data_IF_754185498111
#
_entry.id   IF_754185498111
#
_cell.length_a   1.000
_cell.length_b   1.000
_cell.length_c   1.000
_cell.angle_alpha   90.00
_cell.angle_beta   90.00
_cell.angle_gamma   90.00
#
_symmetry.space_group_name_H-M   'P 1'
#
loop_
_entity.id
_entity.type
_entity.pdbx_description
1 polymer ?
#
# COMPACT_ATOMS: atom_id res chain seq x y z
N UNK A 1 -1.34 -6.06 8.82
CA UNK A 1 -2.22 -5.91 8.74
C UNK A 1 -2.42 -6.69 7.46
N UNK A 2 -3.87 -7.22 7.56
CA UNK A 2 -3.94 -8.71 6.37
C UNK A 2 -4.49 -7.98 5.81
N UNK A 3 -4.82 -9.15 4.57
CA UNK A 3 -5.53 -8.46 3.34
C UNK A 3 -6.96 -8.76 4.00
N UNK A 4 -7.71 -9.41 4.54
CA UNK A 4 -9.01 -10.05 5.15
C UNK A 4 -9.21 -8.65 6.09
N UNK A 5 -8.58 -7.79 6.97
CA UNK A 5 -8.65 -7.10 7.88
C UNK A 5 -8.75 -5.37 6.98
N UNK A 6 -8.17 -5.74 5.61
CA UNK A 6 -8.18 -4.57 5.03
C UNK A 6 -9.57 -4.80 4.35
N UNK A 7 -9.79 -5.74 3.92
CA UNK A 7 -10.85 -5.78 3.19
C UNK A 7 -11.94 -5.23 4.42
N UNK A 8 -12.28 -6.18 5.44
CA UNK A 8 -13.30 -5.63 6.62
C UNK A 8 -13.63 -4.06 6.85
N UNK A 9 -12.37 -3.41 6.90
CA UNK A 9 -12.01 -2.32 7.22
C UNK A 9 -13.07 -1.72 5.68
N UNK A 10 -12.93 -1.66 4.30
CA UNK A 10 -13.08 -1.13 3.47
C UNK A 10 -14.79 -1.43 3.43
N UNK A 11 -15.51 -2.26 3.85
CA UNK A 11 -16.87 -3.27 3.76
C UNK A 11 -17.69 -2.17 4.93
N UNK A 12 -17.09 -2.06 6.12
CA UNK A 12 -17.13 -1.33 6.93
C UNK A 12 -17.81 0.08 6.43
N UNK A 13 -16.30 0.97 5.95
CA UNK A 13 -16.70 2.37 5.37
C UNK A 13 -17.73 2.29 3.69
N UNK A 14 -17.74 1.41 3.22
CA UNK A 14 -19.15 0.79 2.13
C UNK A 14 -20.17 1.44 3.04
N UNK A 15 -20.34 0.26 4.07
CA UNK A 15 -21.63 0.78 4.62
C UNK A 15 -22.20 1.83 5.47
N UNK A 16 -21.15 2.30 6.07
CA UNK A 16 -21.01 3.41 6.64
C UNK A 16 -20.67 5.30 5.81
N UNK A 17 -20.19 4.88 5.03
CA UNK A 17 -20.53 6.31 4.14
C UNK A 17 -22.05 6.13 2.80
N UNK A 18 -22.52 4.95 2.30
CA UNK A 18 -23.87 4.67 1.74
C UNK A 18 -24.89 4.85 2.36
N UNK A 19 -24.85 5.21 3.38
CA UNK A 19 -26.12 5.58 5.14
C UNK A 19 -25.93 7.13 4.77
N UNK A 20 -25.11 7.59 4.24
CA UNK A 20 -24.90 9.32 4.57
C UNK A 20 -26.37 9.58 3.58
N UNK A 21 -27.43 10.59 4.50
CA UNK A 21 -28.23 11.22 4.48
C UNK A 21 -28.56 12.22 3.00
N UNK A 22 -27.21 12.61 2.53
CA UNK A 22 -26.88 13.63 1.53
C UNK A 22 -26.33 12.61 0.34
N UNK A 23 -27.14 12.23 -0.55
CA UNK A 23 -26.28 11.48 -1.55
C UNK A 23 -25.17 12.16 -2.35
N UNK A 24 -25.76 13.61 -2.43
CA UNK A 24 -24.42 14.13 -3.07
C UNK A 24 -22.90 14.16 -2.62
N UNK A 25 -22.69 13.89 -1.35
CA UNK A 25 -21.77 13.27 -0.61
C UNK A 25 -21.32 12.31 -0.61
N UNK A 26 -21.94 11.12 -1.04
CA UNK A 26 -21.31 9.63 -0.68
C UNK A 26 -20.12 9.54 -1.57
N UNK A 27 -19.56 8.81 -1.22
CA UNK A 27 -18.09 9.03 -2.38
C UNK A 27 -18.24 7.75 -3.37
N UNK A 28 -17.66 8.19 -4.50
CA UNK A 28 -17.48 6.53 -5.53
C UNK A 28 -16.77 5.69 -5.28
N UNK A 29 -15.54 6.28 -4.65
CA UNK A 29 -14.41 5.51 -4.33
C UNK A 29 -13.68 5.94 -3.26
N UNK A 30 -12.66 4.94 -2.98
CA UNK A 30 -11.58 5.01 -1.86
C UNK A 30 -10.29 5.10 -2.65
N UNK A 31 -9.53 6.18 -2.14
CA UNK A 31 -8.18 6.05 -2.50
C UNK A 31 -7.05 6.81 -1.73
N UNK A 32 -6.06 5.93 -2.40
CA UNK A 32 -4.83 6.25 -1.13
C UNK A 32 -3.21 6.19 -2.19
N UNK A 33 -2.58 6.90 -1.17
CA UNK A 33 -1.21 7.44 -1.62
C UNK A 33 -0.33 7.13 -0.88
N UNK A 34 0.57 5.63 -0.90
CA UNK A 34 1.27 5.27 0.10
C UNK A 34 3.01 4.29 -0.61
N UNK A 35 3.28 4.43 0.32
CA UNK A 35 4.74 3.15 -0.22
C UNK A 35 4.09 1.96 -0.08
N UNK A 36 2.83 1.58 0.57
CA UNK A 36 2.92 0.23 0.73
C UNK A 36 2.12 0.04 -0.49
N UNK A 37 2.01 0.62 -1.42
CA UNK A 37 1.41 0.65 -2.65
C UNK A 37 2.31 0.51 -3.73
N UNK A 38 3.74 0.92 -4.03
CA UNK A 38 4.78 0.56 -4.57
C UNK A 38 4.67 -0.53 -5.30
N UNK A 39 4.66 -0.04 -7.08
CA UNK A 39 4.23 -1.12 -7.82
C UNK A 39 5.29 -2.25 -7.63
N UNK A 40 6.49 -1.85 -7.55
CA UNK A 40 7.77 -2.81 -7.04
C UNK A 40 7.56 -3.98 -6.67
N UNK A 41 6.48 -3.94 -5.02
CA UNK A 41 6.40 -5.12 -3.98
C UNK A 41 6.59 -6.24 -4.51
N UNK A 42 5.70 -6.24 -5.72
CA UNK A 42 6.13 -7.80 -6.12
C UNK A 42 7.50 -8.32 -6.56
N UNK A 43 8.06 -7.71 -6.74
CA UNK A 43 10.15 -7.70 -6.93
C UNK A 43 10.45 -7.98 -5.67
N UNK A 44 9.76 -7.28 -4.49
CA UNK A 44 10.97 -7.32 -3.14
C UNK A 44 10.44 -8.18 -2.41
N UNK A 45 8.96 -8.37 -2.30
CA UNK A 45 8.33 -9.17 -1.21
C UNK A 45 7.91 -10.49 -1.77
N UNK A 46 7.51 -11.81 -0.97
CA UNK A 46 7.39 -12.98 -1.36
C UNK A 46 5.87 -12.44 -1.97
N UNK A 47 5.69 -13.45 -2.63
CA UNK A 47 4.05 -13.17 -3.47
C UNK A 47 2.91 -13.37 -2.86
N UNK A 48 3.16 -14.02 -1.27
CA UNK A 48 1.39 -13.90 -0.43
C UNK A 48 1.92 -13.74 0.62
N UNK A 49 3.00 -12.43 0.59
CA UNK A 49 3.34 -11.07 1.70
C UNK A 49 1.78 -10.67 1.03
N UNK A 50 1.40 -9.87 2.84
CA UNK A 50 0.05 -9.01 2.80
C UNK A 50 0.33 -7.70 2.22
N UNK A 51 1.15 -7.43 1.77
CA UNK A 51 1.52 -5.84 0.99
C UNK A 51 0.97 -6.56 -0.70
N UNK A 52 1.61 -7.55 -1.34
CA UNK A 52 1.60 -7.70 -2.48
C UNK A 52 0.31 -8.30 -2.52
N UNK A 53 -0.71 -9.12 -1.54
CA UNK A 53 -2.04 -9.56 -1.71
C UNK A 53 -2.79 -7.95 -1.90
N UNK A 54 -2.54 -7.21 -0.64
CA UNK A 54 -3.28 -6.10 -0.67
C UNK A 54 -3.23 -5.42 -2.20
N UNK A 55 -1.92 -5.77 -3.02
CA UNK A 55 -2.11 -4.30 -3.91
C UNK A 55 -2.77 -5.41 -5.24
N UNK A 56 -2.92 -6.60 -4.96
CA UNK A 56 -3.86 -7.01 -5.92
C UNK A 56 -5.36 -7.10 -5.88
N UNK A 57 -5.12 -6.32 -4.73
CA UNK A 57 -6.91 -5.88 -4.74
C UNK A 57 -7.75 -5.06 -5.07
N UNK A 58 -7.02 -3.89 -5.11
CA UNK A 58 -6.77 -2.83 -5.79
C UNK A 58 -6.80 -2.18 -7.44
N UNK A 59 -7.08 -1.14 -7.38
CA UNK A 59 -6.28 -0.32 -8.70
C UNK A 59 -5.52 0.25 -8.41
N UNK A 60 -4.35 0.13 -9.02
CA UNK A 60 -2.69 0.87 -8.78
C UNK A 60 -2.67 1.70 -10.10
N UNK A 61 -1.94 2.69 -9.51
CA UNK A 61 -1.87 3.71 -10.63
C UNK A 61 -0.06 4.78 -10.26
N UNK A 62 0.17 5.26 -11.05
CA UNK A 62 1.65 5.82 -10.77
C UNK A 62 1.44 7.24 -10.50
N UNK A 63 2.11 7.46 -9.21
CA UNK A 63 2.16 8.95 -8.11
C UNK A 63 3.57 9.81 -8.71
N UNK A 64 3.34 10.91 -8.82
CA UNK A 64 5.00 11.28 -8.40
C UNK A 64 5.69 11.01 -7.18
N UNK A 65 6.68 10.19 -7.06
CA UNK A 65 8.02 9.51 -5.90
C UNK A 65 9.06 9.95 -5.77
N UNK A 66 9.78 10.67 -4.72
CA UNK A 66 11.16 10.34 -4.70
C UNK A 66 11.70 8.70 -4.33
N UNK A 67 12.93 9.03 -4.39
CA UNK A 67 13.47 7.77 -3.89
C UNK A 67 13.65 6.91 -2.33
N UNK A 68 13.58 7.91 -1.50
CA UNK A 68 13.03 7.92 -0.09
C UNK A 68 11.77 7.72 0.43
N UNK A 69 10.72 7.87 -0.59
CA UNK A 69 8.87 8.20 -0.27
C UNK A 69 8.82 6.96 0.65
N UNK A 70 8.47 7.36 1.96
CA UNK A 70 7.77 6.26 3.16
C UNK A 70 8.44 5.32 3.64
N UNK A 71 9.85 5.48 2.96
CA UNK A 71 10.88 4.49 3.65
C UNK A 71 10.84 5.05 5.48
N UNK A 72 10.93 5.94 5.86
CA UNK A 72 10.90 6.68 7.42
C UNK A 72 9.35 5.49 7.85
N UNK A 73 8.04 5.02 7.78
CA UNK A 73 7.84 4.32 8.27
C UNK A 73 8.63 2.46 8.35
N UNK A 74 9.15 2.71 7.62
CA UNK A 74 9.88 1.04 7.73
C UNK A 74 10.80 1.58 8.75
N UNK A 75 11.94 2.19 8.59
CA UNK A 75 13.07 2.54 9.09
C UNK A 75 13.24 2.84 10.15
N UNK A 76 12.40 3.94 10.50
CA UNK A 76 12.18 5.36 11.56
C UNK A 76 13.33 6.25 11.76
N UNK A 77 14.12 6.02 10.61
CA UNK A 77 15.32 7.20 10.50
C UNK A 77 15.13 8.61 10.97
N UNK A 78 15.95 9.32 11.69
CA UNK A 78 15.62 10.64 12.47
C UNK A 78 16.68 11.62 11.43
N UNK A 79 17.38 11.42 10.45
CA UNK A 79 18.55 11.71 9.73
C UNK A 79 18.32 11.60 8.28
N UNK A 80 18.83 11.75 7.38
CA UNK A 80 18.39 11.24 5.64
C UNK A 80 18.67 9.69 5.84
N UNK A 81 18.14 9.35 5.14
CA UNK A 81 18.40 7.60 4.66
C UNK A 81 19.72 7.42 4.31
N UNK A 82 20.14 6.53 5.11
CA UNK A 82 21.81 5.85 4.20
C UNK A 82 21.30 4.12 4.48
N UNK A 83 21.00 3.55 3.19
CA UNK A 83 21.17 2.16 3.30
C UNK A 83 22.04 1.40 3.67
N UNK A 84 23.57 1.59 3.86
CA UNK A 84 24.35 1.26 4.66
C UNK A 84 24.43 0.86 5.84
N UNK A 85 23.79 2.13 6.76
CA UNK A 85 23.34 1.87 7.92
C UNK A 85 22.16 1.58 8.41
N UNK A 86 21.06 1.53 7.99
CA UNK A 86 19.49 0.99 7.75
C UNK A 86 19.73 -0.54 8.66
N UNK A 87 18.71 -0.52 10.09
CA UNK A 87 18.25 -1.79 10.31
C UNK A 87 18.16 -2.30 9.13
N UNK A 88 18.54 -3.90 9.46
CA UNK A 88 18.15 -5.27 9.06
C UNK A 88 17.12 -6.07 10.07
N UNK A 89 16.71 -5.68 11.26
CA UNK A 89 16.13 -6.21 12.05
C UNK A 89 15.03 -7.28 11.72
N UNK A 90 13.94 -6.62 10.65
CA UNK A 90 12.66 -7.10 9.64
C UNK A 90 12.85 -7.92 8.68
N UNK A 91 12.23 -9.24 8.12
CA UNK A 91 12.31 -9.71 6.72
C UNK A 91 11.96 -8.25 5.62
N UNK A 92 11.19 -7.59 6.13
CA UNK A 92 10.77 -6.11 5.59
C UNK A 92 11.82 -5.21 5.14
N UNK A 93 12.59 -4.93 6.20
CA UNK A 93 13.65 -4.24 6.19
C UNK A 93 14.95 -4.36 4.92
N UNK A 94 15.10 -5.82 5.46
CA UNK A 94 16.04 -6.76 4.60
C UNK A 94 15.29 -7.01 3.13
N UNK A 95 14.78 -7.09 2.85
CA UNK A 95 13.84 -7.33 1.46
C UNK A 95 14.06 -5.50 0.30
N UNK A 96 13.42 -4.77 1.12
CA UNK A 96 13.82 -3.37 0.89
C UNK A 96 15.41 -2.98 0.55
N UNK A 97 16.43 -2.82 1.46
CA UNK A 97 17.43 -2.97 1.33
C UNK A 97 18.12 -3.96 0.09
N UNK A 98 18.21 -5.08 0.49
CA UNK A 98 18.71 -5.76 -0.96
C UNK A 98 18.25 -5.21 -2.21
N UNK A 99 17.34 -5.07 -2.37
CA UNK A 99 15.96 -4.45 -3.79
C UNK A 99 16.94 -2.76 -4.09
N UNK A 100 17.30 -1.66 -3.23
CA UNK A 100 18.32 -0.87 -2.85
C UNK A 100 19.20 -0.76 -3.49
N UNK A 101 20.28 -1.51 -3.23
CA UNK A 101 21.22 -2.21 -3.30
C UNK A 101 21.45 -2.59 -4.30
N UNK A 102 20.58 -4.05 -4.87
CA UNK A 102 20.62 -4.43 -6.63
C UNK A 102 20.53 -3.08 -7.76
N UNK A 103 20.27 -1.97 -7.03
CA UNK A 103 20.21 -0.93 -7.97
C UNK A 103 18.40 -0.27 -8.38
N UNK A 104 17.67 -1.27 -7.38
CA UNK A 104 16.32 -1.09 -7.81
C UNK A 104 15.56 0.14 -7.08
N UNK A 105 14.88 0.82 -8.23
CA UNK A 105 14.50 2.35 -7.57
C UNK A 105 12.93 2.27 -6.72
N UNK A 106 13.70 2.36 -5.11
CA UNK A 106 12.28 2.82 -4.53
C UNK A 106 11.30 3.92 -4.98
N UNK A 107 10.11 3.35 -4.98
CA UNK A 107 9.22 4.50 -5.16
C UNK A 107 7.47 4.44 -4.12
N UNK A 108 7.06 5.01 -3.85
CA UNK A 108 5.42 4.70 -3.58
C UNK A 108 4.64 4.52 -4.87
N UNK A 109 2.85 4.30 -4.14
CA UNK A 109 1.97 4.50 -4.99
C UNK A 109 1.11 4.78 -5.27
N UNK A 110 -0.07 4.99 -6.12
CA UNK A 110 -1.26 5.85 -6.00
C UNK A 110 -2.35 4.15 -6.15
N UNK A 111 -3.43 3.92 -5.52
CA UNK A 111 -4.07 2.77 -5.59
C UNK A 111 -5.40 3.81 -5.61
N UNK A 112 -6.86 2.96 -6.46
CA UNK A 112 -8.47 3.68 -6.07
C UNK A 112 -8.84 2.39 -6.12
N UNK A 113 -10.12 2.22 -4.99
CA UNK A 113 -11.40 0.92 -5.70
C UNK A 113 -12.47 1.88 -5.71
N UNK A 114 -13.49 1.50 -6.23
CA UNK A 114 -15.01 1.93 -6.59
C UNK A 114 -15.84 1.07 -5.53
N UNK A 115 -16.63 2.66 -5.12
CA UNK A 115 -17.25 1.75 -3.96
C UNK A 115 -18.29 0.55 -4.64
N UNK A 116 -18.69 0.54 -5.70
CA UNK A 116 -19.09 -0.68 -6.45
C UNK A 116 -18.65 -1.76 -6.18
N UNK A 117 -17.78 -1.90 -6.37
CA UNK A 117 -16.20 -2.61 -6.73
C UNK A 117 -16.15 -3.31 -4.84
N UNK A 118 -16.35 -3.04 -4.26
CA UNK A 118 -16.13 -3.14 -2.63
C UNK A 118 -17.46 -4.22 -2.41
N UNK A 119 -17.49 -5.76 -2.52
CA UNK A 119 -17.93 -6.36 -2.67
C UNK A 119 -18.03 -7.54 -1.10
N UNK A 120 -18.37 -7.94 0.01
CA UNK A 120 -18.82 -8.86 0.76
C UNK A 120 -17.77 -10.00 0.72
N UNK A 121 -17.40 -10.35 -0.31
CA UNK A 121 -16.46 -11.35 -0.84
C UNK A 121 -15.54 -10.80 -2.21
N UNK A 122 -14.23 -10.76 -2.28
CA UNK A 122 -13.69 -9.93 -3.51
C UNK A 122 -12.86 -11.08 -4.57
N UNK A 123 -13.71 -10.92 -4.96
CA UNK A 123 -12.76 -11.75 -6.55
C UNK A 123 -12.64 -13.73 -6.50
N UNK A 124 -13.29 -14.22 -7.51
CA UNK A 124 -12.75 -15.25 -8.11
C UNK A 124 -11.15 -15.44 -8.45
#
# INVERSE_FOLDING_TARGET
MSPEKARESLLMAKEFYSALPDASRRPVAVKCISWIFNPNLPEILPPDSNLVSLLKMVHPYPVHSGREDGLWFVFLHESKFDPATASRASSLQRAILDYIEKGGRWRSGGMFIMMDEIQQGFLN
#
